data_IF_170905002256
#
_entry.id   IF_170905002256
#
_cell.length_a   1.000
_cell.length_b   1.000
_cell.length_c   1.000
_cell.angle_alpha   90.00
_cell.angle_beta   90.00
_cell.angle_gamma   90.00
#
_symmetry.space_group_name_H-M   'P 1'
#
loop_
_entity.id
_entity.type
_entity.pdbx_description
1 polymer ?
#
# COMPACT_ATOMS: atom_id res chain seq x y z
N UNK A 1 28.20 -6.67 -2.92
CA UNK A 1 27.30 -5.88 -3.47
C UNK A 1 27.28 -3.91 -2.69
N UNK A 2 27.31 -3.16 -4.00
CA UNK A 2 27.45 -2.23 -3.59
C UNK A 2 25.76 -1.49 -2.92
N UNK A 3 25.61 -0.86 -2.03
CA UNK A 3 24.18 -0.37 -1.99
C UNK A 3 24.04 1.00 -3.35
N UNK A 4 22.76 0.55 -4.26
CA UNK A 4 22.54 1.58 -4.67
C UNK A 4 22.02 2.87 -3.88
N UNK A 5 22.01 4.24 -4.65
CA UNK A 5 22.37 5.27 -4.25
C UNK A 5 21.20 6.01 -3.98
N UNK A 6 20.36 6.25 -2.60
CA UNK A 6 19.51 6.82 -2.26
C UNK A 6 17.89 6.22 -3.18
N UNK A 7 17.18 5.63 -2.23
CA UNK A 7 15.53 4.86 -2.23
C UNK A 7 15.24 6.08 -3.08
N UNK A 8 14.63 5.75 -4.10
CA UNK A 8 13.43 6.68 -5.16
C UNK A 8 12.15 7.31 -4.14
N UNK A 9 12.09 6.55 -3.30
CA UNK A 9 10.95 6.36 -2.41
C UNK A 9 10.51 8.66 -2.03
N UNK A 10 9.59 8.79 -2.73
CA UNK A 10 8.86 9.91 -3.31
C UNK A 10 7.71 9.53 -1.48
N UNK A 11 6.94 8.83 -1.76
CA UNK A 11 5.94 8.88 -0.29
C UNK A 11 6.26 6.99 0.12
N UNK A 12 5.96 7.62 1.39
CA UNK A 12 5.84 5.93 2.29
C UNK A 12 4.75 6.16 3.18
N UNK A 13 3.84 5.55 3.55
CA UNK A 13 2.73 5.83 4.95
C UNK A 13 1.83 4.67 5.08
N UNK A 14 0.47 4.71 5.13
CA UNK A 14 -0.64 3.83 5.44
C UNK A 14 -1.54 4.84 5.28
N UNK A 15 -2.65 3.93 4.55
CA UNK A 15 -4.16 3.84 4.87
C UNK A 15 -5.32 2.82 5.57
N UNK A 16 -5.68 3.11 6.78
CA UNK A 16 -6.43 2.80 7.23
C UNK A 16 -8.02 2.26 6.87
N UNK A 17 -8.51 1.24 7.62
CA UNK A 17 -9.84 1.43 7.24
C UNK A 17 -10.72 2.37 8.03
N UNK A 18 -11.59 2.38 7.39
CA UNK A 18 -12.57 4.04 7.68
C UNK A 18 -13.51 3.17 8.95
N UNK A 19 -13.32 3.01 10.44
CA UNK A 19 -14.76 2.13 11.18
C UNK A 19 -15.84 3.19 11.41
N UNK A 20 -16.08 4.07 10.68
CA UNK A 20 -17.26 5.26 10.83
C UNK A 20 -18.08 4.69 9.49
N UNK A 21 -17.60 4.71 8.23
CA UNK A 21 -18.24 4.56 6.74
C UNK A 21 -19.35 3.49 6.73
N UNK A 22 -20.20 3.34 6.19
CA UNK A 22 -21.23 2.22 5.83
C UNK A 22 -20.45 1.53 4.79
N UNK A 23 -19.81 2.72 3.65
CA UNK A 23 -19.06 1.27 2.17
C UNK A 23 -17.95 0.94 2.46
N UNK A 24 -16.95 1.39 3.59
CA UNK A 24 -15.89 0.38 4.16
C UNK A 24 -14.66 0.78 3.27
N UNK A 25 -14.20 2.55 3.87
CA UNK A 25 -13.19 2.99 2.29
C UNK A 25 -11.83 2.91 3.21
N UNK A 26 -10.52 3.06 2.38
CA UNK A 26 -9.34 3.66 3.11
C UNK A 26 -9.60 4.76 3.27
N UNK A 27 -8.52 5.35 4.35
CA UNK A 27 -8.78 6.79 4.53
C UNK A 27 -6.76 6.76 5.03
N UNK A 28 -6.75 8.12 4.57
CA UNK A 28 -5.10 8.69 4.90
C UNK A 28 -4.73 8.91 6.39
N UNK A 29 -3.41 7.47 7.17
CA UNK A 29 -2.64 7.57 8.13
C UNK A 29 -1.53 8.09 8.10
N UNK A 30 -0.81 7.96 8.98
CA UNK A 30 0.31 8.86 9.18
C UNK A 30 1.23 8.22 8.00
N UNK A 31 1.53 9.34 7.02
CA UNK A 31 2.89 9.46 6.29
C UNK A 31 4.04 10.48 6.44
N UNK A 32 5.12 9.88 5.11
CA UNK A 32 6.22 10.97 4.89
C UNK A 32 6.34 10.93 3.47
N UNK A 33 6.13 12.62 2.83
CA UNK A 33 5.81 12.39 1.21
C UNK A 33 5.41 13.90 1.01
N UNK A 34 5.14 13.79 -0.18
CA UNK A 34 3.58 14.84 -0.42
C UNK A 34 2.97 15.16 0.18
N UNK A 35 1.34 15.85 -0.32
CA UNK A 35 0.16 15.59 0.66
C UNK A 35 -0.79 14.19 -0.73
N UNK A 36 -1.04 13.49 0.33
CA UNK A 36 -1.54 12.36 -0.89
C UNK A 36 -3.16 12.56 -0.83
N UNK A 37 -4.06 11.61 -1.25
CA UNK A 37 -5.66 11.48 -1.71
C UNK A 37 -5.84 11.33 0.03
N UNK A 38 -6.94 11.63 0.39
CA UNK A 38 -7.52 11.67 1.74
C UNK A 38 -8.26 10.15 2.15
N UNK A 39 -9.13 9.86 0.68
CA UNK A 39 -9.95 8.35 1.13
C UNK A 39 -9.65 7.75 -0.23
N UNK A 40 -9.76 6.42 -0.58
CA UNK A 40 -9.59 5.14 -1.06
C UNK A 40 -10.68 4.26 -0.96
N UNK A 41 -11.56 4.64 -2.36
CA UNK A 41 -12.82 3.33 -2.32
C UNK A 41 -12.34 1.86 -2.37
N UNK A 42 -12.41 1.22 -2.06
CA UNK A 42 -11.93 -0.52 -2.00
C UNK A 42 -11.95 -0.75 -3.17
N UNK A 43 -10.81 -1.85 -3.78
CA UNK A 43 -11.08 -2.38 -5.13
C UNK A 43 -10.54 -0.87 -6.48
N UNK A 44 -9.98 -0.05 -5.57
CA UNK A 44 -9.92 1.54 -6.59
C UNK A 44 -8.82 1.60 -6.33
N UNK A 45 -7.27 1.63 -7.79
CA UNK A 45 -6.44 1.97 -7.39
C UNK A 45 -5.54 0.66 -6.82
N UNK A 46 -3.97 0.52 -6.63
CA UNK A 46 -3.69 0.10 -6.33
C UNK A 46 -3.47 -0.21 -4.79
N UNK A 47 -3.74 0.72 -4.02
CA UNK A 47 -4.22 0.53 -2.86
C UNK A 47 -5.53 0.26 -2.47
N UNK A 48 -6.56 0.26 -3.00
CA UNK A 48 -8.00 -0.12 -2.88
C UNK A 48 -7.82 -2.02 -3.62
N UNK A 49 -7.24 -1.72 -4.60
CA UNK A 49 -7.37 -3.73 -5.28
C UNK A 49 -6.15 -4.30 -4.47
N UNK A 50 -5.47 -3.80 -3.53
CA UNK A 50 -4.60 -4.74 -2.73
C UNK A 50 -5.22 -4.69 -0.58
N UNK A 51 -6.04 -3.88 -0.67
CA UNK A 51 -6.81 -4.11 0.44
C UNK A 51 -7.95 -5.45 -0.12
N UNK A 52 -8.51 -5.15 -1.03
CA UNK A 52 -9.60 -6.41 -1.59
C UNK A 52 -8.96 -8.02 -1.98
N UNK A 53 -7.83 -7.60 -2.31
CA UNK A 53 -7.24 -8.92 -3.53
C UNK A 53 -7.63 -8.56 -4.83
N UNK A 54 -6.46 -9.39 -5.69
CA UNK A 54 -7.55 -8.98 -7.02
C UNK A 54 -8.41 -9.75 -7.58
N UNK A 55 -8.57 -10.76 -6.85
CA UNK A 55 -9.97 -11.87 -6.78
C UNK A 55 -11.31 -10.96 -5.99
N UNK A 56 -11.19 -9.95 -5.36
CA UNK A 56 -11.94 -9.13 -4.93
C UNK A 56 -12.49 -10.13 -3.60
N UNK A 57 -11.63 -10.97 -2.72
CA UNK A 57 -12.11 -11.93 -1.87
C UNK A 57 -12.02 -11.20 -0.44
N UNK A 58 -11.66 -9.94 -0.83
CA UNK A 58 -11.69 -9.23 0.93
C UNK A 58 -10.24 -9.58 1.85
N UNK A 59 -9.95 -10.64 1.09
CA UNK A 59 -8.41 -11.13 2.16
C UNK A 59 -7.22 -10.72 1.86
N UNK A 60 -7.35 -9.13 0.65
CA UNK A 60 -6.08 -8.40 1.06
C UNK A 60 -5.23 -9.24 0.22
N UNK A 61 -3.86 -8.60 -0.56
CA UNK A 61 -2.89 -9.11 -1.61
C UNK A 61 -1.82 -8.15 -1.47
N UNK A 62 -0.74 -8.45 -1.53
CA UNK A 62 0.52 -7.43 -1.65
C UNK A 62 0.31 -7.16 -2.98
N UNK A 63 0.70 -6.08 -3.53
CA UNK A 63 0.93 -5.51 -5.13
C UNK A 63 2.31 -4.93 -5.35
N UNK A 64 3.14 -5.52 -5.70
CA UNK A 64 4.20 -5.20 -6.34
C UNK A 64 4.09 -4.46 -7.58
N UNK A 65 3.96 -3.53 -7.70
CA UNK A 65 3.36 -2.84 -9.32
C UNK A 65 5.01 -2.12 -9.63
N UNK A 66 5.76 -2.14 -10.52
CA UNK A 66 7.10 -2.46 -11.04
C UNK A 66 6.44 -0.74 -11.91
N UNK A 67 5.52 -0.83 -12.69
CA UNK A 67 5.46 0.20 -13.34
C UNK A 67 3.63 0.39 -13.04
N UNK A 68 3.41 1.66 -12.12
CA UNK A 68 2.27 2.75 -11.73
C UNK A 68 1.29 2.75 -13.14
N UNK A 69 2.15 3.68 -14.51
CA UNK A 69 1.04 3.73 -15.65
C UNK A 69 0.71 2.40 -16.30
N UNK A 70 1.43 1.04 -16.09
CA UNK A 70 0.52 0.06 -16.95
C UNK A 70 -0.15 -0.76 -15.60
N UNK A 71 -0.38 -0.25 -14.33
CA UNK A 71 -1.63 -0.66 -13.97
C UNK A 71 -2.86 -0.22 -13.90
N UNK A 72 -3.86 -0.67 -14.32
CA UNK A 72 -4.95 -0.81 -14.75
C UNK A 72 -5.88 -0.29 -13.88
N UNK A 73 -6.18 1.14 -14.12
CA UNK A 73 -7.21 1.61 -13.04
C UNK A 73 -6.76 2.63 -11.92
N UNK A 74 -5.05 2.67 -12.18
CA UNK A 74 -3.91 3.62 -11.30
C UNK A 74 -4.58 5.08 -10.84
N UNK A 75 -4.67 5.00 -9.87
CA UNK A 75 -5.26 6.30 -9.19
C UNK A 75 -3.82 7.30 -8.60
N UNK A 76 -2.87 7.62 -9.07
CA UNK A 76 -2.12 8.89 -8.82
C UNK A 76 -2.45 9.72 -8.24
N UNK A 77 -1.89 9.47 -7.04
CA UNK A 77 -1.94 10.78 -5.33
C UNK A 77 -0.33 11.45 -5.85
N UNK A 78 0.55 11.11 -6.30
CA UNK A 78 2.07 11.65 -6.86
C UNK A 78 1.94 11.71 -8.07
N UNK A 79 2.32 12.57 -8.96
CA UNK A 79 2.84 12.69 -10.65
C UNK A 79 3.86 11.93 -11.02
N UNK A 80 4.96 11.87 -9.69
CA UNK A 80 6.11 11.58 -10.43
C UNK A 80 6.56 10.41 -9.55
N UNK A 81 5.33 9.50 -9.14
CA UNK A 81 5.51 8.10 -8.54
C UNK A 81 5.45 6.94 -10.12
N UNK A 82 6.71 6.27 -10.45
CA UNK A 82 6.28 5.26 -11.45
C UNK A 82 6.16 3.69 -10.80
N UNK A 83 7.36 3.14 -9.74
CA UNK A 83 6.77 1.99 -9.27
C UNK A 83 6.19 2.39 -7.72
N UNK A 84 5.28 1.13 -7.28
CA UNK A 84 4.31 1.11 -5.84
C UNK A 84 4.61 -0.34 -5.21
N UNK A 85 4.51 -0.45 -3.95
CA UNK A 85 4.56 -1.51 -3.66
C UNK A 85 3.21 -1.03 -2.39
N UNK A 86 2.33 -2.18 -2.79
CA UNK A 86 1.24 -2.25 -1.10
C UNK A 86 1.01 -3.30 -0.58
N UNK A 87 1.10 -3.46 0.82
CA UNK A 87 1.26 -4.67 1.81
C UNK A 87 0.00 -4.62 2.51
N UNK A 88 -0.97 -5.24 2.32
CA UNK A 88 -2.23 -5.26 3.41
C UNK A 88 -2.01 -6.00 4.70
N UNK A 89 -2.01 -5.11 5.71
CA UNK A 89 -2.61 -5.02 6.95
C UNK A 89 -3.09 -5.59 7.39
N UNK A 90 -3.20 -6.93 8.42
CA UNK A 90 -3.95 -7.65 8.66
C UNK A 90 -4.08 -8.16 10.19
N UNK A 91 -5.18 -7.99 11.01
CA UNK A 91 -5.21 -8.55 12.24
C UNK A 91 -5.37 -9.64 12.69
N UNK A 92 -5.26 -10.12 13.87
CA UNK A 92 -5.30 -10.86 14.46
C UNK A 92 -6.31 -12.02 14.36
N UNK A 93 -7.34 -11.82 13.55
CA UNK A 93 -8.36 -12.83 12.90
C UNK A 93 -8.44 -12.87 11.83
N UNK A 94 -7.15 -12.39 10.86
CA UNK A 94 -7.12 -12.20 9.44
C UNK A 94 -7.88 -11.31 8.70
N UNK A 95 -8.17 -10.21 9.38
CA UNK A 95 -9.13 -9.15 8.39
C UNK A 95 -8.43 -8.34 8.26
N UNK A 96 -7.90 -7.92 6.49
CA UNK A 96 -7.51 -6.28 6.64
C UNK A 96 -8.09 -5.24 7.25
N UNK A 97 -6.98 -4.59 7.71
CA UNK A 97 -7.75 -3.51 8.99
C UNK A 97 -6.79 -1.57 8.13
N UNK A 98 -5.73 -2.33 7.35
CA UNK A 98 -5.13 -1.40 6.54
C UNK A 98 -4.11 -1.49 5.57
N UNK A 99 -3.10 -0.91 4.99
CA UNK A 99 -2.27 -1.54 4.11
C UNK A 99 -1.18 -0.42 4.90
N UNK A 100 -0.35 -0.97 3.85
CA UNK A 100 1.24 -0.16 4.00
C UNK A 100 1.39 0.08 2.56
N UNK A 101 1.65 1.84 2.20
CA UNK A 101 1.84 2.04 0.93
C UNK A 101 3.53 2.40 0.81
N UNK A 102 3.75 2.29 -0.52
CA UNK A 102 5.11 3.13 -0.66
C UNK A 102 5.36 3.30 -2.18
N UNK A 103 5.78 4.35 -2.35
CA UNK A 103 6.03 5.47 -3.55
C UNK A 103 7.07 4.97 -4.18
N UNK A 104 7.92 4.88 -5.39
CA UNK A 104 9.21 5.10 -5.50
C UNK A 104 8.97 6.01 -6.86
N UNK A 105 9.74 7.27 -6.81
CA UNK A 105 9.67 7.72 -8.52
C UNK A 105 10.88 7.15 -9.58
N UNK A 106 11.06 5.99 -9.34
CA UNK A 106 11.67 5.16 -10.68
C UNK A 106 10.87 3.72 -10.26
N UNK A 107 10.96 3.16 -11.90
CA UNK A 107 10.47 2.38 -12.86
C UNK A 107 10.99 1.05 -11.54
N UNK A 108 10.24 -0.28 -11.47
CA UNK A 108 10.82 -0.85 -10.81
C UNK A 108 11.91 -0.76 -9.38
N UNK A 109 11.66 0.14 -8.79
CA UNK A 109 12.03 0.79 -7.39
C UNK A 109 12.04 -0.21 -6.47
N UNK A 110 11.28 -1.47 -6.32
CA UNK A 110 10.92 -2.63 -5.30
C UNK A 110 11.01 -3.87 -6.08
N UNK A 111 11.02 -4.40 -5.14
CA UNK A 111 11.60 -6.33 -5.55
C UNK A 111 11.25 -7.23 -4.09
N UNK A 112 11.34 -8.32 -4.45
CA UNK A 112 10.64 -9.37 -3.68
C UNK A 112 11.11 -9.34 -2.43
N UNK A 113 12.98 -9.03 -2.10
CA UNK A 113 13.10 -8.58 -0.67
C UNK A 113 12.42 -7.14 0.02
N UNK A 114 12.05 -6.25 -0.88
CA UNK A 114 11.37 -5.53 0.24
C UNK A 114 10.24 -5.93 0.20
N UNK A 115 9.47 -6.81 -0.68
CA UNK A 115 8.22 -7.65 -0.02
C UNK A 115 8.29 -7.75 0.64
N UNK A 116 9.10 -8.65 1.04
CA UNK A 116 8.89 -9.87 2.14
C UNK A 116 9.24 -8.82 3.31
N UNK A 117 9.93 -8.31 3.35
CA UNK A 117 10.65 -7.19 4.53
C UNK A 117 9.41 -6.13 5.07
N UNK A 118 8.54 -5.72 4.03
CA UNK A 118 7.14 -5.41 4.29
C UNK A 118 5.99 -6.06 4.58
N UNK A 119 6.10 -7.30 4.34
CA UNK A 119 4.70 -8.16 4.99
C UNK A 119 5.52 -8.40 6.06
N UNK A 120 6.62 -8.86 6.45
CA UNK A 120 7.09 -9.04 8.17
C UNK A 120 6.75 -7.57 9.21
N UNK A 121 6.87 -6.78 8.30
CA UNK A 121 6.36 -5.38 9.04
C UNK A 121 5.06 -5.40 9.28
N UNK A 122 4.12 -5.50 7.86
CA UNK A 122 2.73 -5.52 8.08
C UNK A 122 2.02 -6.64 9.35
N UNK A 123 2.68 -8.11 9.36
CA UNK A 123 2.43 -8.80 10.42
C UNK A 123 2.38 -8.41 11.62
N UNK A 124 3.75 -7.88 11.91
CA UNK A 124 4.09 -7.36 13.22
C UNK A 124 3.12 -6.07 13.73
N UNK A 125 2.91 -4.49 12.80
CA UNK A 125 1.69 -3.99 12.94
C UNK A 125 0.28 -4.94 13.35
N UNK A 126 -0.34 -5.91 12.40
CA UNK A 126 -1.44 -6.09 12.85
C UNK A 126 -1.97 -6.94 13.85
N UNK A 127 -0.55 -7.16 14.95
CA UNK A 127 -0.76 -8.07 15.92
C UNK A 127 -0.01 -7.01 16.90
N UNK A 128 0.43 -6.39 16.70
CA UNK A 128 1.32 -5.48 17.71
C UNK A 128 -0.36 -3.81 18.02
N UNK A 129 -0.95 -3.21 17.31
CA UNK A 129 -1.85 -2.63 17.41
C UNK A 129 -3.30 -2.90 17.62
N UNK A 130 -3.91 -2.00 18.50
CA UNK A 130 -5.77 -2.15 18.56
C UNK A 130 -6.31 -1.52 17.78
N UNK A 131 -6.86 -2.22 16.64
CA UNK A 131 -7.14 -2.20 15.21
C UNK A 131 -9.36 -2.05 15.04
#
# INVERSE_FOLDING_TARGET
MTPQSGSGVNWAGFYVLDPSAPDRQLILGPFMGKVACQTIALGKGVCGTAAVGRDGSGRGETLLVRDVDAFPGHIACDGESRSEIVVPIRNANGKVVGVIDIDCAELDGFDEEDQEGLEAIADLLGQACDW
#
